data_IF_039378825732
#
_entry.id   IF_039378825732
#
_cell.length_a   1.000
_cell.length_b   1.000
_cell.length_c   1.000
_cell.angle_alpha   90.00
_cell.angle_beta   90.00
_cell.angle_gamma   90.00
#
_symmetry.space_group_name_H-M   'P 1'
#
loop_
_entity.id
_entity.type
_entity.pdbx_description
1 polymer ?
#
# COMPACT_ATOMS: atom_id res chain seq x y z
N UNK A 1 39.21 56.98 -48.89
CA UNK A 1 37.89 55.66 -48.64
C UNK A 1 38.63 54.63 -48.29
N UNK A 2 39.44 54.36 -46.71
CA UNK A 2 40.10 52.95 -46.80
C UNK A 2 39.56 52.87 -45.35
N UNK A 3 39.30 53.62 -44.48
CA UNK A 3 39.01 53.55 -43.00
C UNK A 3 38.01 53.41 -42.25
N UNK A 4 36.97 53.62 -42.96
CA UNK A 4 35.12 52.87 -42.51
C UNK A 4 34.86 51.33 -42.61
N UNK A 5 35.46 50.83 -43.51
CA UNK A 5 35.66 49.37 -43.60
C UNK A 5 35.90 48.31 -42.19
N UNK A 6 36.89 49.27 -41.71
CA UNK A 6 37.53 48.45 -40.15
C UNK A 6 36.75 48.58 -39.33
N UNK A 7 36.13 49.53 -38.87
CA UNK A 7 35.35 49.92 -37.62
C UNK A 7 34.57 49.36 -38.28
N UNK A 8 33.60 48.74 -39.30
CA UNK A 8 32.19 48.19 -38.90
C UNK A 8 32.49 46.18 -38.56
N UNK A 9 33.50 46.03 -39.10
CA UNK A 9 33.84 44.92 -38.74
C UNK A 9 34.62 44.65 -37.43
N UNK A 10 34.92 44.94 -36.79
CA UNK A 10 35.06 45.15 -35.37
C UNK A 10 33.93 45.54 -34.11
N UNK A 11 33.08 46.25 -34.70
CA UNK A 11 31.96 46.47 -33.96
C UNK A 11 31.07 44.77 -34.09
N UNK A 12 30.73 44.50 -35.44
CA UNK A 12 30.48 43.08 -35.61
C UNK A 12 31.01 41.90 -34.81
N UNK A 13 32.44 41.93 -34.58
CA UNK A 13 33.11 41.15 -33.76
C UNK A 13 32.82 41.13 -32.25
N UNK A 14 32.68 42.56 -31.68
CA UNK A 14 32.36 42.37 -30.16
C UNK A 14 30.94 41.97 -30.32
N UNK A 15 30.07 42.60 -31.29
CA UNK A 15 28.16 41.92 -30.90
C UNK A 15 28.08 40.80 -30.96
N UNK A 16 29.07 39.82 -31.89
CA UNK A 16 29.10 38.55 -31.82
C UNK A 16 29.58 38.06 -30.57
N UNK A 17 30.31 38.55 -30.25
CA UNK A 17 31.02 38.09 -28.61
C UNK A 17 30.05 38.07 -27.73
N UNK A 18 29.18 39.51 -27.59
CA UNK A 18 28.49 39.55 -26.85
C UNK A 18 27.24 38.79 -26.79
N UNK A 19 27.23 38.37 -28.16
CA UNK A 19 25.71 37.44 -27.85
C UNK A 19 26.34 35.87 -27.55
N UNK A 20 27.21 35.39 -27.96
CA UNK A 20 27.96 33.78 -27.54
C UNK A 20 28.08 34.20 -25.78
N UNK A 21 28.40 35.49 -25.11
CA UNK A 21 28.60 35.43 -23.82
C UNK A 21 26.97 34.98 -23.22
N UNK A 22 26.19 36.11 -23.69
CA UNK A 22 24.61 35.77 -23.49
C UNK A 22 24.03 34.66 -23.33
N UNK A 23 24.15 33.78 -24.72
CA UNK A 23 23.73 32.61 -25.10
C UNK A 23 24.46 31.57 -23.88
N UNK A 24 25.69 31.79 -23.89
CA UNK A 24 26.71 30.49 -22.35
C UNK A 24 25.55 30.69 -20.97
N UNK A 25 25.29 32.12 -20.63
CA UNK A 25 25.02 32.35 -19.16
C UNK A 25 23.92 32.09 -19.72
N UNK A 26 22.90 32.26 -20.26
CA UNK A 26 21.47 31.17 -20.24
C UNK A 26 21.14 29.77 -20.29
N UNK A 27 22.41 28.89 -20.85
CA UNK A 27 22.52 28.00 -20.98
C UNK A 27 22.97 27.42 -19.67
N UNK A 28 23.60 28.01 -19.24
CA UNK A 28 24.33 27.70 -17.43
C UNK A 28 23.10 27.81 -16.72
N UNK A 29 22.00 28.56 -17.03
CA UNK A 29 20.79 28.78 -15.96
C UNK A 29 20.05 27.94 -16.26
N UNK A 30 20.09 27.55 -17.26
CA UNK A 30 18.56 25.96 -17.53
C UNK A 30 19.29 25.05 -17.05
N UNK A 31 20.51 25.36 -16.61
CA UNK A 31 20.99 23.58 -16.21
C UNK A 31 21.32 23.54 -14.28
N UNK A 32 20.69 24.86 -13.94
CA UNK A 32 20.55 24.99 -12.41
C UNK A 32 18.87 24.30 -11.94
N UNK A 33 18.37 23.98 -12.44
CA UNK A 33 16.84 23.44 -12.10
C UNK A 33 16.44 22.21 -11.85
N UNK A 34 17.41 21.26 -11.49
CA UNK A 34 17.24 19.97 -10.71
C UNK A 34 17.35 19.91 -9.74
N UNK A 35 16.63 20.90 -8.81
CA UNK A 35 16.38 20.51 -7.33
C UNK A 35 15.28 20.02 -7.28
N UNK A 36 14.38 18.79 -7.83
CA UNK A 36 13.07 18.22 -7.74
C UNK A 36 12.61 16.91 -7.16
N UNK A 37 13.95 16.47 -7.04
CA UNK A 37 14.38 14.99 -6.50
C UNK A 37 14.72 14.64 -5.19
N UNK A 38 14.25 15.46 -3.89
CA UNK A 38 14.60 15.80 -2.57
C UNK A 38 12.94 15.15 -1.87
N UNK A 39 12.67 13.84 -2.67
CA UNK A 39 11.51 13.34 -1.91
C UNK A 39 11.59 11.84 -1.90
N UNK A 40 12.92 11.30 -2.48
CA UNK A 40 13.16 9.89 -2.14
C UNK A 40 13.69 8.99 -1.08
N UNK A 41 13.19 8.61 0.04
CA UNK A 41 13.45 8.15 1.43
C UNK A 41 13.45 6.80 1.15
N UNK A 42 15.25 6.69 0.86
CA UNK A 42 15.25 5.17 1.19
C UNK A 42 14.88 4.21 2.45
N UNK A 43 14.04 4.97 3.25
CA UNK A 43 13.25 4.87 4.64
C UNK A 43 12.45 3.55 4.78
N UNK A 44 12.51 2.50 5.08
CA UNK A 44 11.68 1.51 5.34
C UNK A 44 10.66 1.65 5.38
N UNK A 45 9.09 1.58 5.02
CA UNK A 45 7.97 1.70 5.30
C UNK A 45 7.39 0.88 6.14
N UNK A 46 8.06 0.13 6.79
CA UNK A 46 8.16 -0.85 8.10
C UNK A 46 9.11 -0.28 9.42
N UNK A 47 8.47 -0.47 10.31
CA UNK A 47 9.10 0.08 11.87
C UNK A 47 10.48 -0.96 11.85
N UNK A 48 11.54 -0.42 12.05
CA UNK A 48 12.82 -1.13 12.15
C UNK A 48 12.78 -1.88 13.22
N UNK A 49 12.27 -1.33 14.41
CA UNK A 49 12.61 -1.75 15.85
C UNK A 49 11.70 -3.50 16.01
N UNK A 50 10.84 -3.78 15.39
CA UNK A 50 10.27 -4.61 15.37
C UNK A 50 11.25 -6.17 13.86
N UNK A 51 11.52 -7.28 14.36
CA UNK A 51 11.47 -8.54 13.46
C UNK A 51 10.61 -9.66 13.73
N UNK A 52 10.35 -9.79 14.80
CA UNK A 52 9.25 -10.90 14.66
C UNK A 52 8.20 -10.71 15.52
N UNK A 53 6.98 -11.24 14.65
CA UNK A 53 5.37 -10.98 14.88
C UNK A 53 4.68 -12.36 15.21
N UNK A 54 4.49 -12.35 16.13
CA UNK A 54 3.53 -13.26 16.97
C UNK A 54 2.04 -12.88 16.28
N UNK A 55 1.38 -13.77 15.74
CA UNK A 55 0.29 -14.23 14.99
C UNK A 55 -0.88 -14.90 16.01
N UNK A 56 -1.86 -13.85 16.72
CA UNK A 56 -2.44 -15.08 17.21
C UNK A 56 -3.71 -15.02 16.20
N UNK A 57 -4.32 -16.58 16.29
CA UNK A 57 -5.77 -16.59 15.10
C UNK A 57 -6.69 -15.26 15.63
N UNK A 58 -7.54 -14.83 14.86
CA UNK A 58 -8.56 -14.06 14.63
C UNK A 58 -9.92 -15.24 15.44
N UNK A 59 -10.18 -14.49 16.75
CA UNK A 59 -11.51 -14.59 16.97
C UNK A 59 -12.67 -14.60 15.92
N UNK A 60 -13.28 -15.77 16.30
CA UNK A 60 -14.90 -15.52 15.41
C UNK A 60 -15.82 -15.48 15.81
N UNK A 61 -16.33 -14.34 16.13
CA UNK A 61 -17.69 -14.06 16.68
C UNK A 61 -18.75 -14.34 15.65
N UNK A 62 -18.80 -14.98 15.06
CA UNK A 62 -19.68 -15.09 13.60
C UNK A 62 -20.36 -16.31 13.80
N UNK A 63 -21.13 -16.81 13.09
CA UNK A 63 -21.81 -17.80 12.43
C UNK A 63 -21.48 -19.25 11.59
N UNK A 64 -20.15 -17.90 10.79
CA UNK A 64 -19.88 -18.96 9.54
C UNK A 64 -18.26 -19.12 10.09
N UNK A 65 -18.08 -20.52 10.05
CA UNK A 65 -16.41 -21.30 10.91
C UNK A 65 -16.23 -21.42 9.22
N UNK A 66 -14.44 -21.06 9.96
CA UNK A 66 -12.99 -21.72 8.72
C UNK A 66 -12.64 -20.41 8.08
N UNK A 67 -13.30 -19.59 8.32
CA UNK A 67 -12.80 -18.10 7.56
C UNK A 67 -11.60 -17.13 8.69
N UNK A 68 -11.52 -17.65 9.89
CA UNK A 68 -10.75 -17.26 10.94
C UNK A 68 -9.20 -18.17 10.18
N UNK A 69 -9.44 -19.06 9.63
CA UNK A 69 -8.20 -19.89 9.52
C UNK A 69 -7.58 -19.54 7.97
N UNK A 70 -8.74 -19.55 7.06
CA UNK A 70 -8.33 -18.36 6.11
C UNK A 70 -7.65 -17.33 5.97
N UNK A 71 -8.13 -15.79 7.28
CA UNK A 71 -7.53 -15.01 7.05
C UNK A 71 -6.28 -15.16 8.04
N UNK A 72 -5.91 -15.97 8.76
CA UNK A 72 -4.69 -15.97 9.58
C UNK A 72 -3.47 -16.29 8.60
N UNK A 73 -4.34 -17.30 7.44
CA UNK A 73 -3.27 -17.80 7.07
C UNK A 73 -2.56 -17.05 5.44
N UNK A 74 -4.01 -16.42 5.44
CA UNK A 74 -3.54 -14.75 3.86
C UNK A 74 -2.68 -14.20 4.70
N UNK A 75 -3.12 -13.87 5.91
CA UNK A 75 -2.15 -12.59 6.57
C UNK A 75 -0.44 -12.76 7.25
N UNK A 76 -0.32 -14.39 7.34
CA UNK A 76 0.97 -14.85 7.79
C UNK A 76 1.67 -14.95 6.54
N UNK A 77 0.88 -15.20 5.26
CA UNK A 77 1.71 -14.96 4.07
C UNK A 77 2.16 -13.66 3.35
N UNK A 78 1.06 -12.82 3.97
CA UNK A 78 1.28 -11.51 3.08
C UNK A 78 2.17 -10.99 4.27
N UNK A 79 2.26 -10.68 5.70
CA UNK A 79 3.21 -10.50 6.42
C UNK A 79 4.86 -11.07 6.21
N UNK A 80 4.72 -12.00 5.97
CA UNK A 80 6.28 -12.48 5.59
C UNK A 80 6.48 -11.85 3.75
N UNK A 81 5.65 -11.72 2.82
CA UNK A 81 6.18 -11.94 1.87
C UNK A 81 6.32 -9.92 1.53
N UNK A 82 5.55 -9.77 2.33
CA UNK A 82 5.43 -8.31 1.77
C UNK A 82 6.03 -7.06 2.90
N UNK A 83 6.28 -7.93 4.04
CA UNK A 83 6.92 -7.23 4.89
C UNK A 83 8.42 -7.50 5.42
N UNK A 84 9.21 -7.07 6.02
CA UNK A 84 10.61 -7.28 6.25
C UNK A 84 10.34 -8.30 8.15
N UNK A 85 9.56 -8.45 8.37
CA UNK A 85 8.50 -9.26 9.66
C UNK A 85 8.77 -10.95 9.27
N UNK A 86 8.89 -11.81 10.10
CA UNK A 86 9.25 -13.40 10.67
C UNK A 86 7.59 -13.55 11.14
N UNK A 87 7.36 -14.48 11.09
CA UNK A 87 6.28 -14.89 11.99
C UNK A 87 6.59 -16.11 12.71
N UNK A 88 6.32 -16.36 13.87
CA UNK A 88 6.88 -16.68 15.02
C UNK A 88 5.64 -17.12 15.94
N UNK A 89 5.70 -18.41 16.10
CA UNK A 89 4.19 -19.29 17.46
C UNK A 89 4.62 -18.95 18.50
N UNK A 90 5.44 -18.37 18.97
CA UNK A 90 5.62 -18.01 20.66
C UNK A 90 5.47 -16.55 21.23
N UNK A 91 4.80 -16.25 21.65
CA UNK A 91 5.20 -14.80 22.05
C UNK A 91 6.43 -14.86 22.68
N UNK A 92 6.48 -15.50 23.53
CA UNK A 92 8.25 -15.19 24.29
C UNK A 92 9.44 -14.92 23.41
N UNK A 93 9.34 -15.53 21.90
CA UNK A 93 10.51 -15.11 21.21
C UNK A 93 10.06 -13.91 20.42
N UNK A 94 8.65 -13.35 20.16
CA UNK A 94 8.02 -11.86 19.36
C UNK A 94 8.53 -11.01 19.95
N UNK A 95 8.49 -10.05 19.33
CA UNK A 95 9.08 -8.58 19.34
C UNK A 95 7.67 -8.31 19.18
N UNK A 96 6.52 -8.68 18.51
CA UNK A 96 5.00 -7.83 18.52
C UNK A 96 4.42 -8.84 18.32
N UNK A 97 2.95 -8.77 18.99
CA UNK A 97 1.66 -9.61 18.58
C UNK A 97 0.53 -8.51 18.22
N UNK A 98 -0.04 -9.66 16.87
CA UNK A 98 -1.11 -9.09 16.35
C UNK A 98 -2.03 -10.29 16.79
N UNK A 99 -3.13 -9.64 16.91
CA UNK A 99 -4.28 -10.30 17.39
C UNK A 99 -5.70 -9.31 16.76
N UNK A 100 -6.60 -10.11 16.67
CA UNK A 100 -8.18 -9.12 16.06
C UNK A 100 -9.60 -10.49 16.37
N UNK A 101 -10.37 -9.78 15.99
CA UNK A 101 -11.65 -10.30 16.32
C UNK A 101 -12.78 -10.08 14.47
N UNK A 102 -13.06 -11.11 13.84
CA UNK A 102 -14.57 -10.95 12.87
C UNK A 102 -15.35 -10.79 13.53
N UNK A 103 -15.77 -9.74 12.94
CA UNK A 103 -17.25 -8.86 13.68
C UNK A 103 -18.42 -9.67 13.15
N UNK A 104 -18.38 -9.78 11.61
CA UNK A 104 -19.72 -10.05 10.78
C UNK A 104 -19.10 -10.56 9.84
N UNK A 105 -19.46 -11.49 9.20
CA UNK A 105 -19.57 -11.53 7.58
C UNK A 105 -21.30 -11.61 6.71
N UNK A 106 -21.11 -11.15 5.97
CA UNK A 106 -22.11 -11.19 5.21
C UNK A 106 -22.04 -11.54 3.61
N UNK A 107 -23.28 -11.43 3.18
CA UNK A 107 -23.76 -11.58 1.67
C UNK A 107 -24.82 -10.57 1.12
N UNK A 108 -24.35 -9.95 0.17
CA UNK A 108 -25.27 -8.85 -0.31
C UNK A 108 -25.26 -9.54 -2.19
N UNK A 109 -26.60 -9.12 -2.52
CA UNK A 109 -27.10 -9.40 -3.70
C UNK A 109 -26.39 -7.83 -4.98
N UNK A 110 -25.37 -8.28 -5.86
CA UNK A 110 -25.09 -6.87 -6.53
C UNK A 110 -25.62 -6.68 -7.59
N UNK A 111 -26.20 -7.53 -8.37
CA UNK A 111 -27.40 -7.87 -9.64
C UNK A 111 -28.01 -9.27 -9.53
N UNK A 112 -29.45 -9.13 -9.77
CA UNK A 112 -30.16 -9.45 -10.25
C UNK A 112 -31.04 -9.20 -11.63
N UNK A 113 -31.24 -10.83 -12.19
CA UNK A 113 -31.79 -10.54 -13.47
C UNK A 113 -33.47 -10.30 -13.29
N UNK A 114 -33.75 -9.53 -14.12
CA UNK A 114 -35.17 -8.30 -13.87
C UNK A 114 -36.21 -9.62 -14.43
N UNK A 115 -35.79 -10.22 -15.26
CA UNK A 115 -37.04 -11.12 -15.79
C UNK A 115 -37.45 -12.17 -14.86
N UNK A 116 -36.35 -12.78 -14.41
CA UNK A 116 -36.56 -14.43 -13.48
C UNK A 116 -36.53 -14.37 -12.00
N UNK A 117 -35.75 -12.71 -11.67
CA UNK A 117 -35.70 -12.65 -10.09
C UNK A 117 -34.31 -13.04 -9.72
N UNK A 118 -33.61 -14.23 -10.67
CA UNK A 118 -32.68 -14.61 -9.55
C UNK A 118 -31.27 -13.50 -9.89
N UNK A 119 -30.73 -14.03 -8.87
CA UNK A 119 -29.35 -13.47 -8.04
C UNK A 119 -28.55 -13.56 -8.73
N UNK A 120 -27.61 -12.73 -9.99
CA UNK A 120 -26.43 -13.08 -11.03
C UNK A 120 -25.43 -12.83 -10.37
N UNK A 121 -25.39 -11.76 -9.52
CA UNK A 121 -23.89 -11.52 -9.12
C UNK A 121 -24.07 -11.05 -7.72
N UNK A 122 -23.42 -11.74 -6.72
CA UNK A 122 -23.30 -11.45 -4.91
C UNK A 122 -21.92 -10.94 -4.15
N UNK A 123 -21.93 -10.30 -3.45
CA UNK A 123 -20.44 -9.84 -2.38
C UNK A 123 -20.73 -10.55 -1.18
N UNK A 124 -19.17 -11.29 -1.05
CA UNK A 124 -19.29 -11.28 0.70
C UNK A 124 -18.56 -9.93 1.29
N UNK A 125 -18.45 -9.60 2.14
CA UNK A 125 -18.11 -8.63 2.92
C UNK A 125 -17.43 -9.18 4.47
N UNK A 126 -17.15 -8.73 4.52
CA UNK A 126 -15.83 -9.85 5.98
C UNK A 126 -15.42 -7.99 7.13
N UNK A 127 -16.05 -8.04 7.98
CA UNK A 127 -15.52 -6.54 9.19
C UNK A 127 -14.58 -7.44 9.87
N UNK A 128 -13.70 -6.97 10.41
CA UNK A 128 -12.62 -7.31 11.60
C UNK A 128 -12.58 -6.11 12.24
N UNK A 129 -12.12 -6.24 13.86
CA UNK A 129 -10.92 -5.37 14.64
C UNK A 129 -9.89 -5.83 14.57
N UNK A 130 -8.84 -5.22 14.46
CA UNK A 130 -7.41 -5.56 14.08
C UNK A 130 -6.60 -4.57 15.38
N UNK A 131 -5.46 -5.48 16.22
CA UNK A 131 -4.85 -5.07 17.44
C UNK A 131 -3.24 -5.27 17.46
N UNK A 132 -2.56 -4.55 17.34
CA UNK A 132 -1.06 -4.83 17.21
C UNK A 132 -0.43 -4.26 18.15
N UNK A 133 0.55 -4.99 19.31
CA UNK A 133 1.00 -4.20 20.26
C UNK A 133 2.32 -4.79 20.42
N UNK A 134 3.31 -3.74 20.13
CA UNK A 134 5.10 -4.43 20.97
C UNK A 134 4.80 -4.75 22.48
N UNK A 135 5.55 -6.16 22.87
CA UNK A 135 5.91 -6.34 23.45
C UNK A 135 6.75 -6.20 24.43
N UNK A 136 8.07 -5.27 24.12
CA UNK A 136 8.71 -5.02 24.84
C UNK A 136 8.36 -3.30 25.85
N UNK A 137 7.97 -2.74 24.88
CA UNK A 137 7.36 -1.05 24.91
C UNK A 137 6.07 -1.19 25.61
N UNK A 138 5.21 -2.24 25.51
CA UNK A 138 3.90 -2.25 25.69
C UNK A 138 2.97 -1.35 25.05
N UNK A 139 3.24 -0.54 23.60
CA UNK A 139 2.88 0.28 23.27
C UNK A 139 1.97 -0.44 22.33
N UNK A 140 1.00 -0.07 21.89
CA UNK A 140 -0.13 -0.42 21.17
C UNK A 140 0.01 0.14 19.57
N UNK A 141 0.47 -0.63 18.77
CA UNK A 141 0.92 0.39 17.31
C UNK A 141 0.30 0.34 15.98
N UNK A 142 -1.30 -0.65 16.33
CA UNK A 142 -2.57 -0.24 15.94
C UNK A 142 -3.42 -0.87 17.47
N UNK A 143 -4.51 -0.16 17.65
CA UNK A 143 -5.15 -0.02 18.62
C UNK A 143 -6.64 -0.33 18.01
N UNK A 144 -7.19 -1.35 17.87
CA UNK A 144 -8.52 -1.95 17.76
C UNK A 144 -9.76 -0.69 16.58
N UNK A 145 -8.55 -0.75 15.34
CA UNK A 145 -8.97 -0.56 14.20
C UNK A 145 -9.65 -1.30 13.43
N UNK A 146 -10.98 -0.80 13.00
CA UNK A 146 -11.89 -1.48 12.12
C UNK A 146 -11.50 -1.46 10.66
N UNK A 147 -11.36 -2.83 10.23
CA UNK A 147 -10.95 -3.06 9.08
C UNK A 147 -11.91 -4.00 8.29
N UNK A 148 -12.54 -3.30 7.17
CA UNK A 148 -13.41 -4.29 6.10
C UNK A 148 -12.92 -4.47 4.94
N UNK A 149 -13.11 -5.51 4.59
CA UNK A 149 -12.81 -6.09 2.94
C UNK A 149 -13.64 -6.79 2.17
N UNK A 150 -13.98 -7.22 0.94
CA UNK A 150 -15.19 -7.48 0.33
C UNK A 150 -14.38 -8.34 -1.11
N UNK A 151 -15.33 -9.63 -1.44
CA UNK A 151 -15.31 -9.49 -2.99
C UNK A 151 -16.75 -10.30 -3.49
N UNK A 152 -16.52 -10.07 -5.06
CA UNK A 152 -17.48 -11.07 -5.56
C UNK A 152 -17.16 -11.88 -6.15
N UNK A 153 -18.72 -12.45 -6.17
CA UNK A 153 -18.91 -14.20 -6.73
C UNK A 153 -20.15 -13.97 -8.10
N UNK A 154 -19.91 -14.53 -8.93
CA UNK A 154 -21.15 -15.06 -9.52
C UNK A 154 -21.36 -16.70 -9.89
N UNK A 155 -22.56 -17.30 -10.02
CA UNK A 155 -22.72 -18.32 -10.17
C UNK A 155 -22.54 -18.73 -11.81
N UNK A 156 -22.82 -18.24 -12.62
CA UNK A 156 -21.98 -18.19 -14.01
C UNK A 156 -20.43 -18.32 -14.26
N UNK A 157 -19.67 -17.98 -13.69
CA UNK A 157 -18.23 -18.32 -13.48
C UNK A 157 -18.15 -19.79 -12.69
N UNK A 158 -19.52 -20.22 -12.17
CA UNK A 158 -18.87 -21.61 -11.41
C UNK A 158 -18.33 -21.21 -9.49
N UNK A 159 -18.37 -19.99 -9.32
CA UNK A 159 -17.89 -19.47 -7.95
C UNK A 159 -18.65 -19.69 -6.90
N UNK A 160 -18.24 -20.03 -5.76
CA UNK A 160 -19.42 -19.81 -4.35
C UNK A 160 -19.08 -19.03 -3.38
N UNK A 161 -19.70 -18.79 -2.61
CA UNK A 161 -19.79 -18.21 -1.19
C UNK A 161 -17.77 -18.62 -0.39
N UNK A 162 -17.15 -19.63 -0.52
CA UNK A 162 -16.33 -20.29 -0.35
C UNK A 162 -15.07 -19.66 -0.99
N UNK A 163 -15.24 -19.49 -1.91
CA UNK A 163 -14.40 -18.72 -2.85
C UNK A 163 -13.64 -17.09 -2.57
N UNK A 164 -15.39 -16.46 -2.36
CA UNK A 164 -15.31 -15.18 -2.48
C UNK A 164 -15.26 -14.87 -0.92
N UNK A 165 -15.50 -15.80 -0.15
CA UNK A 165 -14.71 -15.44 1.58
C UNK A 165 -13.45 -15.89 1.86
N UNK A 166 -12.96 -16.60 0.52
CA UNK A 166 -11.33 -16.66 1.09
C UNK A 166 -10.49 -15.56 0.12
N UNK A 167 -11.27 -15.02 -1.22
CA UNK A 167 -10.54 -13.90 -1.71
C UNK A 167 -10.95 -12.47 -0.69
N UNK A 168 -12.30 -12.56 -0.29
CA UNK A 168 -11.99 -11.41 0.88
C UNK A 168 -11.60 -11.31 1.94
N UNK A 169 -11.47 -12.68 2.63
CA UNK A 169 -9.97 -12.90 3.48
C UNK A 169 -8.59 -12.09 3.20
N UNK A 170 -8.44 -12.60 1.61
CA UNK A 170 -7.34 -12.36 1.29
C UNK A 170 -6.94 -10.64 1.19
N UNK A 171 -7.89 -9.86 0.78
CA UNK A 171 -8.11 -8.69 0.17
C UNK A 171 -8.20 -7.81 1.86
N UNK A 172 -8.76 -8.38 3.16
CA UNK A 172 -8.80 -7.98 4.35
C UNK A 172 -7.18 -8.08 4.72
N UNK A 173 -6.53 -9.02 4.68
CA UNK A 173 -5.03 -9.28 5.22
C UNK A 173 -4.38 -8.26 4.44
N UNK A 174 -4.42 -7.95 3.44
CA UNK A 174 -3.61 -7.07 2.42
C UNK A 174 -4.06 -5.50 3.50
N UNK A 175 -5.20 -5.33 3.96
CA UNK A 175 -5.53 -3.70 4.37
C UNK A 175 -4.98 -4.10 5.71
N UNK A 176 -4.72 -5.30 6.32
CA UNK A 176 -4.10 -5.09 7.19
C UNK A 176 -2.53 -5.03 7.17
N UNK A 177 -2.29 -5.54 6.41
CA UNK A 177 -0.53 -5.45 6.24
C UNK A 177 -0.14 -3.69 6.00
N UNK A 178 -0.77 -3.16 5.03
CA UNK A 178 -0.80 -1.69 4.62
C UNK A 178 -1.16 -0.66 5.79
N UNK A 179 -1.72 -1.56 7.19
CA UNK A 179 -1.90 -0.46 8.68
C UNK A 179 -0.71 -1.03 9.37
N UNK A 180 0.17 -1.53 8.97
CA UNK A 180 1.64 -2.06 9.71
C UNK A 180 2.80 -1.00 8.71
N UNK A 181 2.30 -0.35 7.75
CA UNK A 181 3.19 0.87 7.36
C UNK A 181 3.29 1.89 8.45
N UNK A 182 4.56 2.42 8.37
CA UNK A 182 4.61 3.78 8.99
C UNK A 182 3.64 5.12 8.83
N UNK A 183 2.64 5.62 9.29
CA UNK A 183 2.15 6.72 9.05
C UNK A 183 3.26 7.53 8.59
N UNK A 184 3.06 8.27 7.67
CA UNK A 184 3.76 9.48 7.48
C UNK A 184 3.51 10.92 7.84
#
# INVERSE_FOLDING_TARGET
>A
MKNENLRSRFISGKCLFALVVVCSCVFCLGFCGCKGLAGYSNESLFPNDVRNVCLKMFDNQTFRRGVEYELSDALAKRIEVDTPYKIVSDSDSADTVMSGQILSIGELALSVDREVGTVLEKEVQIKAVVSWKNLKTGELLIDHINVNASASYSRYQQQDFKYASSLAANNLARKIVELMERKW
#
